data_IF_445938148694
#
_entry.id   IF_445938148694
#
_cell.length_a   1.000
_cell.length_b   1.000
_cell.length_c   1.000
_cell.angle_alpha   90.00
_cell.angle_beta   90.00
_cell.angle_gamma   90.00
#
_symmetry.space_group_name_H-M   'P 1'
#
loop_
_entity.id
_entity.type
_entity.pdbx_description
1 polymer ?
#
# COMPACT_ATOMS: atom_id res chain seq x y z
N UNK A 1 31.44 -13.77 -27.14
CA UNK A 1 30.78 -12.71 -26.57
C UNK A 1 31.08 -12.59 -24.80
N UNK A 2 31.57 -11.74 -24.64
CA UNK A 2 31.82 -11.25 -22.82
C UNK A 2 30.46 -11.24 -22.23
N UNK A 3 29.85 -11.82 -21.46
CA UNK A 3 28.93 -11.42 -20.25
C UNK A 3 28.42 -10.10 -19.86
N UNK A 4 28.15 -9.11 -20.60
CA UNK A 4 27.78 -7.81 -19.62
C UNK A 4 26.69 -8.49 -18.48
N UNK A 5 27.17 -7.84 -16.92
CA UNK A 5 26.41 -8.04 -16.03
C UNK A 5 25.66 -7.13 -15.60
N UNK A 6 24.65 -6.76 -14.78
CA UNK A 6 24.02 -5.71 -14.70
C UNK A 6 24.33 -5.69 -12.79
N UNK A 7 24.31 -4.50 -12.55
CA UNK A 7 24.50 -4.50 -11.02
C UNK A 7 23.22 -4.79 -10.26
N UNK A 8 22.66 -4.96 -9.35
CA UNK A 8 21.45 -5.67 -8.60
C UNK A 8 20.41 -4.15 -8.28
N UNK A 9 21.28 -2.66 -8.34
CA UNK A 9 20.98 -1.21 -8.16
C UNK A 9 20.02 -1.00 -9.50
N UNK A 10 20.88 -1.39 -10.34
CA UNK A 10 20.33 -1.25 -11.64
C UNK A 10 19.02 -1.76 -12.27
N UNK A 11 18.93 -3.65 -12.08
CA UNK A 11 18.00 -4.15 -12.14
C UNK A 11 16.80 -3.39 -10.88
N UNK A 12 16.79 -3.07 -9.86
CA UNK A 12 16.03 -2.69 -8.93
C UNK A 12 15.07 -1.26 -9.41
N UNK A 13 15.95 -0.25 -9.97
CA UNK A 13 15.64 1.30 -10.58
C UNK A 13 14.88 0.72 -11.91
N UNK A 14 15.51 -0.27 -12.51
CA UNK A 14 14.70 -0.43 -13.99
C UNK A 14 13.34 -0.79 -14.02
N UNK A 15 13.02 -2.04 -12.57
CA UNK A 15 11.77 -1.95 -11.99
C UNK A 15 11.28 -1.29 -11.43
N UNK A 16 11.59 -0.52 -10.73
CA UNK A 16 10.98 0.66 -9.68
C UNK A 16 10.34 1.55 -11.22
N UNK A 17 11.44 1.69 -11.79
CA UNK A 17 10.87 2.24 -13.45
C UNK A 17 9.60 2.26 -13.87
N UNK A 18 9.91 1.11 -14.20
CA UNK A 18 8.61 0.37 -15.47
C UNK A 18 6.58 0.50 -14.43
N UNK A 19 7.36 -0.09 -12.95
CA UNK A 19 5.98 0.09 -12.29
C UNK A 19 5.59 1.55 -12.02
N UNK A 20 6.76 2.84 -12.17
CA UNK A 20 5.89 4.13 -11.73
C UNK A 20 5.54 4.77 -13.31
N UNK A 21 6.24 4.27 -14.05
CA UNK A 21 5.35 4.37 -15.46
C UNK A 21 4.02 3.38 -15.76
N UNK A 22 4.10 2.79 -15.42
CA UNK A 22 2.78 2.38 -15.55
C UNK A 22 1.13 2.47 -14.85
N UNK A 23 0.64 3.50 -15.59
CA UNK A 23 -0.48 4.14 -15.05
C UNK A 23 -1.71 3.31 -14.19
N UNK A 24 -2.03 2.20 -14.99
CA UNK A 24 -2.69 1.27 -13.68
C UNK A 24 -2.13 1.20 -12.57
N UNK A 25 -0.77 1.36 -11.93
CA UNK A 25 -0.31 1.44 -10.69
C UNK A 25 0.08 2.51 -10.39
N UNK A 26 -0.46 3.59 -10.84
CA UNK A 26 -0.23 4.66 -10.20
C UNK A 26 -1.87 4.83 -9.36
N UNK A 27 -2.52 4.10 -9.64
CA UNK A 27 -4.12 4.53 -8.64
C UNK A 27 -4.96 3.11 -8.79
N UNK A 28 -4.26 2.55 -7.68
CA UNK A 28 -5.02 1.30 -7.35
C UNK A 28 -5.87 1.03 -6.24
N UNK A 29 -6.79 0.32 -6.09
CA UNK A 29 -7.94 -0.05 -4.82
C UNK A 29 -7.41 -1.78 -4.61
N UNK A 30 -7.38 -1.73 -3.59
CA UNK A 30 -6.97 -3.17 -3.13
C UNK A 30 -7.84 -3.01 -1.58
N UNK A 31 -8.50 -4.09 -1.54
CA UNK A 31 -8.89 -4.68 -0.15
C UNK A 31 -8.46 -5.67 0.46
N UNK A 32 -8.57 -5.67 1.86
CA UNK A 32 -8.09 -6.61 2.67
C UNK A 32 -7.62 -6.51 4.08
N UNK A 33 -6.69 -7.08 4.64
CA UNK A 33 -6.96 -7.36 6.29
C UNK A 33 -5.53 -6.89 7.00
N UNK A 34 -5.60 -5.83 7.26
CA UNK A 34 -4.48 -5.18 8.32
C UNK A 34 -3.46 -6.35 9.29
N UNK A 35 -2.41 -6.30 8.93
CA UNK A 35 -1.59 -7.08 9.78
C UNK A 35 -0.04 -6.60 10.04
N UNK A 36 0.31 -6.63 10.88
CA UNK A 36 1.84 -6.34 11.33
C UNK A 36 2.05 -4.81 11.60
N UNK A 37 0.61 -4.16 12.07
CA UNK A 37 0.75 -2.76 12.02
C UNK A 37 1.17 -2.14 12.78
N UNK A 38 1.94 -0.71 12.60
CA UNK A 38 3.07 0.20 12.93
C UNK A 38 2.87 1.47 12.88
N UNK A 39 2.27 2.08 13.73
CA UNK A 39 2.27 3.61 13.94
C UNK A 39 4.36 4.48 14.32
N UNK A 40 4.27 4.93 13.49
CA UNK A 40 5.72 6.21 13.97
C UNK A 40 5.07 7.59 14.34
N UNK A 41 6.01 7.56 15.15
CA UNK A 41 5.62 8.87 16.03
C UNK A 41 5.25 9.94 15.34
N UNK A 42 6.13 9.98 14.37
CA UNK A 42 5.78 11.50 12.85
C UNK A 42 4.23 11.19 12.05
N UNK A 43 3.54 10.06 12.80
CA UNK A 43 1.99 9.99 12.15
C UNK A 43 2.59 8.99 11.07
N UNK A 44 3.47 8.64 10.52
CA UNK A 44 3.50 7.48 9.46
C UNK A 44 3.10 6.40 9.84
N UNK A 45 2.05 5.37 8.77
CA UNK A 45 1.70 4.29 9.40
C UNK A 45 2.34 3.22 7.93
N UNK A 46 2.73 1.74 9.07
CA UNK A 46 3.55 0.65 8.16
C UNK A 46 2.94 0.14 8.44
N UNK A 47 2.01 -1.05 7.82
CA UNK A 47 1.30 -2.61 7.75
C UNK A 47 1.57 -3.31 7.06
N UNK A 48 1.06 -4.56 6.74
CA UNK A 48 0.97 -5.58 5.64
C UNK A 48 -0.42 -5.94 5.47
N UNK A 49 -0.76 -5.19 4.71
CA UNK A 49 -2.31 -5.85 3.57
C UNK A 49 -2.19 -7.08 3.10
N UNK A 50 -2.92 -7.53 3.67
CA UNK A 50 -3.09 -9.37 3.11
C UNK A 50 -4.55 -9.97 2.82
N UNK A 51 -4.81 -10.49 1.80
CA UNK A 51 -5.90 -11.52 1.24
C UNK A 51 -5.56 -12.94 1.53
N UNK A 52 -6.36 -14.46 1.43
CA UNK A 52 -6.18 -15.15 1.05
C UNK A 52 -4.91 -15.91 0.98
N UNK A 53 -4.62 -15.60 -0.31
CA UNK A 53 -3.08 -15.96 -1.16
C UNK A 53 -1.56 -15.19 -1.24
N UNK A 54 -2.07 -14.01 -1.05
CA UNK A 54 -0.92 -12.68 -1.08
C UNK A 54 -0.97 -11.84 0.19
N UNK A 55 -0.17 -11.07 0.06
CA UNK A 55 0.35 -9.85 1.19
C UNK A 55 0.97 -8.69 0.30
N UNK A 56 1.20 -7.35 1.01
CA UNK A 56 1.78 -6.31 0.10
C UNK A 56 2.03 -5.63 1.67
N UNK A 57 3.58 -5.18 0.98
CA UNK A 57 4.25 -3.93 2.45
C UNK A 57 2.71 -2.34 2.29
N UNK A 58 2.23 -1.95 3.42
CA UNK A 58 1.54 -0.97 3.01
C UNK A 58 2.33 -0.23 3.76
N UNK A 59 2.68 1.27 3.28
CA UNK A 59 3.17 2.64 3.83
C UNK A 59 1.98 3.97 3.60
N UNK A 60 1.44 4.61 4.73
CA UNK A 60 0.71 5.56 4.47
C UNK A 60 1.88 6.76 5.50
N UNK A 61 1.68 8.06 4.57
CA UNK A 61 2.40 8.58 5.12
C UNK A 61 1.66 9.76 5.93
N UNK A 62 2.36 10.82 6.94
CA UNK A 62 1.34 11.39 8.05
C UNK A 62 0.60 12.37 7.27
N UNK A 63 0.96 12.57 5.72
CA UNK A 63 0.04 14.33 5.66
C UNK A 63 -1.24 13.46 4.75
N UNK A 64 -1.25 11.97 4.45
CA UNK A 64 -2.45 11.25 4.19
C UNK A 64 -2.84 10.69 5.03
N UNK A 65 -2.80 10.19 6.24
CA UNK A 65 -2.87 10.00 7.81
C UNK A 65 -4.04 10.78 8.16
N UNK A 66 -3.54 11.96 8.32
CA UNK A 66 -4.62 12.74 8.68
C UNK A 66 -6.04 13.08 8.07
N UNK A 67 -6.33 12.10 6.98
CA UNK A 67 -7.62 12.77 6.89
C UNK A 67 -8.49 11.54 6.92
N UNK A 68 -7.94 10.20 7.68
CA UNK A 68 -8.58 8.81 8.02
C UNK A 68 -9.23 9.57 9.37
N UNK A 69 -10.85 8.82 9.20
CA UNK A 69 -11.26 9.33 10.33
C UNK A 69 -11.16 8.20 11.60
N UNK A 70 -10.88 6.86 11.24
CA UNK A 70 -10.94 5.74 12.35
C UNK A 70 -9.28 5.23 12.74
N UNK A 71 -9.21 4.37 13.29
CA UNK A 71 -7.52 4.03 13.74
C UNK A 71 -7.51 2.59 13.45
N UNK A 72 -6.54 2.70 12.33
CA UNK A 72 -6.02 1.10 11.61
C UNK A 72 -5.96 0.26 12.91
N UNK A 73 -5.87 -1.01 13.27
CA UNK A 73 -5.56 -1.87 13.93
C UNK A 73 -5.02 -3.46 13.30
N UNK A 74 -4.67 -4.07 13.73
CA UNK A 74 -4.41 -5.39 12.69
C UNK A 74 -5.54 -5.90 13.00
N UNK A 75 -5.74 -7.19 12.05
CA UNK A 75 -7.27 -7.87 12.02
C UNK A 75 -8.59 -6.96 11.27
N UNK A 76 -7.89 -5.63 11.16
CA UNK A 76 -9.38 -4.82 10.62
C UNK A 76 -9.44 -5.16 8.70
N UNK A 77 -10.51 -5.40 8.41
CA UNK A 77 -10.57 -5.19 6.89
C UNK A 77 -10.69 -3.72 6.33
N UNK A 78 -10.08 -3.59 4.92
CA UNK A 78 -10.02 -2.00 5.05
C UNK A 78 -10.21 -2.39 3.23
N UNK A 79 -10.52 -0.75 2.48
CA UNK A 79 -10.27 -0.54 1.35
C UNK A 79 -9.23 0.38 1.31
N UNK A 80 -8.54 0.07 0.27
CA UNK A 80 -7.30 0.71 0.50
C UNK A 80 -7.19 1.70 -1.23
N UNK A 81 -6.77 3.34 -1.02
CA UNK A 81 -6.65 4.10 -2.42
C UNK A 81 -4.81 4.26 -2.39
N UNK A 82 -4.27 3.60 -3.56
CA UNK A 82 -2.81 4.04 -3.44
C UNK A 82 -1.96 4.12 -4.95
N UNK A 83 -0.93 3.72 -4.76
CA UNK A 83 0.35 3.94 -5.60
C UNK A 83 1.12 2.86 -5.11
N UNK A 84 1.66 2.01 -6.51
CA UNK A 84 2.61 0.80 -6.25
C UNK A 84 3.71 0.86 -6.58
N UNK A 85 4.63 1.05 -5.68
CA UNK A 85 6.25 1.10 -6.38
C UNK A 85 7.23 0.24 -5.38
N UNK A 86 8.45 0.48 -6.06
CA UNK A 86 9.48 -0.49 -5.27
C UNK A 86 10.37 0.42 -4.63
N UNK A 87 10.65 0.38 -3.01
CA UNK A 87 11.58 0.15 -1.99
C UNK A 87 13.09 -0.08 -2.50
N UNK A 88 13.95 0.74 -3.35
CA UNK A 88 15.23 0.18 -3.79
C UNK A 88 15.80 -0.56 -2.58
N UNK A 89 15.86 0.03 -1.20
CA UNK A 89 17.05 -0.38 -0.35
C UNK A 89 16.60 -2.38 -0.24
N UNK A 90 16.11 -2.76 -0.64
CA UNK A 90 14.79 -4.27 -0.48
C UNK A 90 14.76 -4.97 -2.01
N UNK A 91 14.29 -4.09 -3.18
CA UNK A 91 13.60 -4.53 -4.49
C UNK A 91 12.10 -4.98 -3.89
N UNK A 92 11.93 -4.68 -2.63
CA UNK A 92 10.55 -5.04 -2.73
C UNK A 92 9.54 -3.67 -3.41
N UNK A 93 8.14 -4.78 -4.07
CA UNK A 93 7.19 -4.09 -4.15
C UNK A 93 6.64 -3.61 -3.20
N UNK A 94 5.61 -2.53 -2.88
CA UNK A 94 5.12 -1.95 -1.89
C UNK A 94 3.72 -0.91 -2.17
N UNK A 95 2.77 -0.48 -1.81
CA UNK A 95 1.66 0.00 -1.56
C UNK A 95 1.41 1.47 -0.45
N UNK A 96 2.30 2.67 -1.46
CA UNK A 96 1.31 3.78 -0.69
C UNK A 96 0.01 4.28 -0.77
N UNK A 97 -0.30 4.54 0.10
CA UNK A 97 -1.63 4.64 0.61
C UNK A 97 -1.54 6.04 0.92
N UNK A 98 -3.03 6.71 0.01
CA UNK A 98 -3.18 7.53 0.00
C UNK A 98 -4.90 7.97 0.65
N UNK A 99 -5.40 7.15 0.63
CA UNK A 99 -6.58 6.96 1.13
C UNK A 99 -7.28 5.35 1.86
N UNK A 100 -7.73 5.38 3.04
CA UNK A 100 -8.16 4.32 3.59
C UNK A 100 -9.65 4.24 4.24
N UNK A 101 -10.14 3.41 4.05
CA UNK A 101 -11.61 3.40 4.38
C UNK A 101 -12.23 1.77 5.37
N UNK A 102 -13.03 1.58 6.26
CA UNK A 102 -13.03 0.07 6.83
C UNK A 102 -13.90 -0.33 5.79
N UNK A 103 -13.62 -1.55 5.98
CA UNK A 103 -14.70 -2.64 4.96
C UNK A 103 -16.01 -3.01 5.85
N UNK A 104 -16.93 -2.20 5.79
CA UNK A 104 -17.90 -2.93 5.95
C UNK A 104 -18.75 -1.55 6.81
N UNK A 105 -18.54 -0.21 6.88
CA UNK A 105 -18.76 1.01 6.99
C UNK A 105 -19.73 1.27 5.97
N UNK A 106 -19.55 1.48 5.02
CA UNK A 106 -19.89 1.47 3.48
C UNK A 106 -21.67 1.10 3.38
N UNK A 107 -21.86 -0.08 4.18
CA UNK A 107 -23.02 -0.85 3.83
C UNK A 107 -23.73 0.04 5.30
N UNK A 108 -23.51 0.56 6.33
CA UNK A 108 -24.08 1.00 7.05
C UNK A 108 -24.83 2.45 6.70
N UNK A 109 -24.27 3.36 5.80
CA UNK A 109 -24.83 4.50 5.50
C UNK A 109 -26.03 4.69 4.19
N UNK A 110 -25.63 3.28 3.60
CA UNK A 110 -26.43 3.07 2.92
C UNK A 110 -27.73 2.34 3.49
N UNK A 111 -28.06 1.79 4.59
CA UNK A 111 -28.58 0.83 5.07
C UNK A 111 -30.07 1.92 5.73
N UNK A 112 -29.21 3.39 5.75
CA UNK A 112 -29.98 4.23 6.11
C UNK A 112 -31.15 5.58 5.54
N UNK A 113 -30.27 5.04 4.43
CA UNK A 113 -31.08 6.18 2.91
C UNK A 113 -32.32 5.14 2.69
N UNK A 114 -32.75 4.11 2.89
CA UNK A 114 -33.85 3.38 2.49
C UNK A 114 -34.94 3.12 3.50
#
# INVERSE_FOLDING_TARGET
MEKQYLTVTALTRYIKTKIEYDPHLQSVWLKGEISNFKNHSRGHMYFTLKDENARIAAVMFAGHNRNIKFKPENGMKVLVKGKISVYEASGSYQIYIQDMQPDGVGNLHLAYEQ
#
